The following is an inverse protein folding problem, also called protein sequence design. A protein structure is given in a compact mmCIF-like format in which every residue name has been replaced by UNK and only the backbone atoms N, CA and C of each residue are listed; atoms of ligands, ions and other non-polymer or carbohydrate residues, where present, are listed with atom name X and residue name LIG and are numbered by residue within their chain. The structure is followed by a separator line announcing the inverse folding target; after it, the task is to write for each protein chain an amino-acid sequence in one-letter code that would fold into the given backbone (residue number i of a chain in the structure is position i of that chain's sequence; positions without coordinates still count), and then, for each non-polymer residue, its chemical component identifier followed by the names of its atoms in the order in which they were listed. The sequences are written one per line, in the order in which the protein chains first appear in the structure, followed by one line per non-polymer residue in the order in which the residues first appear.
data_IF_190191113353
#
_entry.id   IF_190191113353
#
_cell.length_a   1.000
_cell.length_b   1.000
_cell.length_c   1.000
_cell.angle_alpha   90.00
_cell.angle_beta   90.00
_cell.angle_gamma   90.00
#
_symmetry.space_group_name_H-M   'P 1'
#
loop_
_entity.id
_entity.type
_entity.pdbx_description
1 polymer ?
#
# COMPACT_ATOMS: atom_id res chain seq x y z
N UNK A 1 -32.77 9.09 16.22
CA UNK A 1 -32.24 8.62 14.66
C UNK A 1 -30.27 8.36 15.61
N UNK A 2 -29.55 7.01 14.74
CA UNK A 2 -28.10 6.92 15.47
C UNK A 2 -27.88 7.75 14.33
N UNK A 3 -26.63 7.84 14.80
CA UNK A 3 -25.59 8.49 12.69
C UNK A 3 -25.07 7.29 11.83
N UNK A 4 -25.51 6.01 12.09
CA UNK A 4 -26.04 5.31 11.01
C UNK A 4 -27.36 5.61 10.16
N UNK A 5 -28.07 5.70 11.07
CA UNK A 5 -29.24 6.01 10.41
C UNK A 5 -29.55 7.39 9.79
N UNK A 6 -29.10 8.53 9.99
CA UNK A 6 -28.62 9.46 9.18
C UNK A 6 -28.23 8.96 8.02
N UNK A 7 -26.98 8.31 7.94
CA UNK A 7 -26.13 8.16 6.85
C UNK A 7 -26.82 7.41 5.62
N UNK A 8 -27.53 5.80 6.30
CA UNK A 8 -28.48 5.58 5.70
C UNK A 8 -29.40 5.96 4.87
N UNK A 9 -30.41 6.86 5.75
CA UNK A 9 -31.35 7.35 5.28
C UNK A 9 -31.28 8.89 3.91
N UNK A 10 -29.90 9.59 4.23
CA UNK A 10 -29.18 10.50 3.44
C UNK A 10 -28.63 9.62 2.17
N UNK A 11 -28.24 8.41 2.14
CA UNK A 11 -27.70 7.50 0.96
C UNK A 11 -28.62 7.65 0.39
N UNK A 12 -29.84 6.66 1.25
CA UNK A 12 -31.42 6.06 0.31
C UNK A 12 -31.73 7.28 -0.83
N UNK A 13 -31.75 8.78 0.08
CA UNK A 13 -32.20 10.02 -0.51
C UNK A 13 -31.35 10.79 -1.94
N UNK A 14 -29.89 10.08 -1.74
CA UNK A 14 -28.84 10.06 -2.77
C UNK A 14 -28.46 12.05 -2.31
N UNK A 15 -28.66 12.14 -0.88
CA UNK A 15 -28.04 13.38 -0.08
C UNK A 15 -26.71 13.50 0.21
N UNK A 16 -25.45 14.63 -0.32
CA UNK A 16 -24.52 14.75 -0.02
C UNK A 16 -24.47 14.98 1.82
N UNK A 17 -23.46 15.10 2.42
CA UNK A 17 -23.13 15.72 3.60
C UNK A 17 -23.20 16.98 3.60
N UNK A 18 -22.14 17.70 2.51
CA UNK A 18 -22.19 19.21 2.36
C UNK A 18 -23.70 19.80 2.36
N UNK A 19 -24.52 18.87 1.52
CA UNK A 19 -25.88 19.90 0.74
C UNK A 19 -26.71 19.58 2.21
N UNK A 20 -26.90 18.25 3.26
CA UNK A 20 -27.18 18.08 4.18
C UNK A 20 -26.57 19.60 5.53
N UNK A 21 -25.54 19.47 5.39
CA UNK A 21 -25.21 21.01 5.96
C UNK A 21 -25.49 22.33 5.37
N UNK A 22 -25.41 22.50 4.43
CA UNK A 22 -26.01 23.83 3.66
C UNK A 22 -27.61 23.46 4.60
N UNK A 23 -28.99 22.75 4.26
CA UNK A 23 -30.08 22.82 4.45
C UNK A 23 -30.09 22.99 6.17
N UNK A 24 -29.13 22.09 7.01
CA UNK A 24 -29.49 21.91 8.45
C UNK A 24 -28.58 23.13 8.97
N UNK A 25 -27.89 23.91 8.57
CA UNK A 25 -26.88 25.04 9.00
C UNK A 25 -26.10 24.19 10.54
N UNK A 26 -25.83 22.87 9.80
CA UNK A 26 -24.67 21.97 11.18
C UNK A 26 -23.65 21.63 10.33
N UNK A 27 -22.38 21.92 10.48
CA UNK A 27 -20.98 21.83 10.12
C UNK A 27 -20.91 20.62 10.00
N UNK A 28 -20.43 20.50 8.31
CA UNK A 28 -20.50 18.71 7.42
C UNK A 28 -19.37 18.09 8.22
N UNK A 29 -18.63 18.72 9.03
CA UNK A 29 -17.48 18.42 9.80
C UNK A 29 -17.82 17.34 11.09
N UNK A 30 -19.26 18.05 11.67
CA UNK A 30 -19.99 17.63 13.19
C UNK A 30 -20.72 16.36 12.09
N UNK A 31 -21.30 16.50 11.03
CA UNK A 31 -22.45 15.64 10.48
C UNK A 31 -21.42 14.11 10.08
N UNK A 32 -20.29 14.43 9.66
CA UNK A 32 -19.60 13.17 9.17
C UNK A 32 -19.18 12.20 10.13
N UNK A 33 -18.36 13.14 11.41
CA UNK A 33 -18.38 12.78 12.79
C UNK A 33 -19.21 11.85 13.55
N UNK A 34 -20.36 12.50 13.34
CA UNK A 34 -21.58 11.77 13.62
C UNK A 34 -21.95 10.29 13.51
N UNK A 35 -21.87 10.72 11.84
CA UNK A 35 -22.16 9.66 11.00
C UNK A 35 -21.35 8.11 10.71
N UNK A 36 -20.29 8.77 11.52
CA UNK A 36 -18.97 7.75 11.64
C UNK A 36 -18.85 7.51 13.66
N UNK A 37 -20.06 7.66 14.27
CA UNK A 37 -20.15 7.37 15.46
C UNK A 37 -18.82 7.95 16.50
N UNK A 38 -17.87 8.92 16.04
CA UNK A 38 -16.74 9.82 16.09
C UNK A 38 -17.11 11.26 17.32
N UNK A 39 -18.44 11.49 17.33
CA UNK A 39 -19.08 12.69 18.19
C UNK A 39 -20.35 12.64 18.12
N UNK A 40 -20.92 12.97 19.38
CA UNK A 40 -22.41 13.22 19.54
C UNK A 40 -23.19 14.18 19.08
N UNK A 41 -24.08 14.76 18.40
CA UNK A 41 -24.58 15.28 18.21
C UNK A 41 -26.05 15.71 19.29
N UNK A 42 -26.38 17.15 19.66
CA UNK A 42 -26.78 17.21 20.88
C UNK A 42 -28.73 17.06 19.91
N UNK A 43 -29.38 16.60 20.78
CA UNK A 43 -30.51 15.77 20.45
C UNK A 43 -31.54 16.63 19.35
N UNK A 44 -31.75 18.15 19.79
CA UNK A 44 -31.63 19.46 18.77
C UNK A 44 -31.50 19.29 17.42
N UNK A 45 -30.33 18.78 17.55
CA UNK A 45 -29.30 18.50 16.13
C UNK A 45 -29.75 17.36 15.27
N UNK A 46 -30.03 16.50 16.39
CA UNK A 46 -30.52 15.19 15.69
C UNK A 46 -32.01 15.04 14.61
N UNK A 47 -32.76 15.73 16.10
CA UNK A 47 -34.40 16.32 15.16
C UNK A 47 -34.19 17.32 14.16
N UNK A 48 -33.54 18.20 13.92
CA UNK A 48 -33.26 18.89 12.83
C UNK A 48 -32.89 18.27 11.85
N UNK A 49 -32.21 17.39 11.71
CA UNK A 49 -31.80 16.12 10.60
C UNK A 49 -32.58 15.77 9.94
N UNK A 50 -33.49 14.66 10.95
CA UNK A 50 -34.50 13.89 10.81
C UNK A 50 -35.87 14.48 10.42
N UNK A 51 -36.11 15.23 10.77
CA UNK A 51 -36.80 16.06 9.89
C UNK A 51 -36.87 16.77 8.87
N UNK A 52 -36.07 16.94 8.47
CA UNK A 52 -35.79 17.12 7.14
C UNK A 52 -35.42 15.71 6.09
N UNK A 53 -34.47 15.15 6.79
CA UNK A 53 -34.73 14.12 5.89
C UNK A 53 -36.21 12.76 6.00
N UNK A 54 -36.85 13.24 7.02
CA UNK A 54 -38.54 12.56 7.01
C UNK A 54 -39.27 13.66 5.80
N UNK A 55 -39.09 14.71 5.28
CA UNK A 55 -39.66 15.60 5.03
C UNK A 55 -39.77 15.68 3.18
N UNK A 56 -37.99 15.03 3.17
CA UNK A 56 -38.20 15.06 1.71
C UNK A 56 -38.48 13.58 0.77
N UNK A 57 -40.13 14.28 0.13
CA UNK A 57 -41.28 13.24 -0.58
C UNK A 57 -40.53 12.31 -1.19
N UNK A 58 -40.39 11.29 -1.09
CA UNK A 58 -40.15 10.13 -1.35
C UNK A 58 -40.76 9.86 -3.59
N UNK A 59 -41.60 10.96 -3.89
CA UNK A 59 -41.83 10.81 -4.77
C UNK A 59 -40.89 11.78 -5.78
N UNK A 60 -40.21 12.92 -4.80
CA UNK A 60 -39.25 13.69 -5.28
C UNK A 60 -38.25 13.02 -5.52
N UNK A 61 -37.84 12.36 -4.61
CA UNK A 61 -36.48 11.04 -4.73
C UNK A 61 -36.96 10.29 -6.07
N UNK A 62 -37.98 9.69 -6.46
CA UNK A 62 -38.32 8.56 -7.19
C UNK A 62 -38.05 9.48 -8.50
N UNK A 63 -38.64 10.70 -8.94
CA UNK A 63 -38.52 11.66 -10.32
C UNK A 63 -36.66 11.95 -10.35
N UNK A 64 -36.04 11.92 -9.33
CA UNK A 64 -34.47 12.41 -9.48
C UNK A 64 -33.91 10.98 -9.40
N UNK A 65 -34.64 10.19 -9.55
CA UNK A 65 -33.72 8.24 -9.34
C UNK A 65 -34.31 8.65 -11.09
N UNK A 66 -35.85 8.64 -11.56
CA UNK A 66 -36.00 8.49 -12.51
C UNK A 66 -35.60 9.40 -13.93
N UNK A 67 -34.88 10.64 -13.52
CA UNK A 67 -34.59 11.35 -14.03
C UNK A 67 -32.73 11.08 -14.19
N UNK A 68 -32.12 10.31 -13.48
CA UNK A 68 -31.05 9.54 -13.55
C UNK A 68 -31.33 8.28 -14.39
N UNK A 69 -32.29 7.48 -13.95
CA UNK A 69 -32.29 6.22 -14.74
C UNK A 69 -33.04 6.31 -16.14
N UNK A 70 -32.78 7.28 -16.81
CA UNK A 70 -33.91 7.64 -18.14
C UNK A 70 -32.50 7.21 -18.87
N UNK A 71 -31.48 7.10 -18.71
CA UNK A 71 -30.33 7.13 -19.43
C UNK A 71 -29.44 5.89 -19.31
N UNK A 72 -29.53 4.76 -18.68
CA UNK A 72 -29.67 3.52 -17.93
C UNK A 72 -29.23 2.30 -19.42
N UNK A 73 -30.52 2.55 -19.93
CA UNK A 73 -30.48 1.06 -20.92
C UNK A 73 -29.62 1.65 -22.32
N UNK A 74 -28.90 2.82 -22.30
CA UNK A 74 -27.98 3.25 -23.01
C UNK A 74 -26.78 2.63 -22.51
N UNK A 75 -26.21 3.01 -21.08
CA UNK A 75 -24.94 2.73 -20.64
C UNK A 75 -24.64 1.34 -20.87
N UNK A 76 -26.18 0.55 -20.40
CA UNK A 76 -25.90 -1.13 -20.12
C UNK A 76 -25.20 -1.66 -21.52
N UNK A 77 -26.41 -0.85 -22.86
CA UNK A 77 -25.72 -1.55 -24.14
C UNK A 77 -24.75 -0.95 -25.05
N UNK A 78 -24.24 0.05 -24.22
CA UNK A 78 -22.71 0.40 -24.12
C UNK A 78 -21.11 -0.47 -23.30
N UNK A 79 -21.87 -0.79 -22.07
CA UNK A 79 -21.38 -2.01 -21.42
C UNK A 79 -21.75 -3.55 -22.22
N UNK A 80 -22.71 -3.26 -23.00
CA UNK A 80 -22.92 -4.83 -23.13
C UNK A 80 -21.84 -4.75 -24.60
N UNK A 81 -22.04 -3.77 -25.40
CA UNK A 81 -21.65 -4.05 -26.82
C UNK A 81 -19.93 -3.69 -26.90
N UNK A 82 -19.22 -3.44 -25.59
CA UNK A 82 -18.23 -3.37 -25.67
C UNK A 82 -17.04 -4.93 -25.59
N UNK A 83 -16.80 -5.61 -26.96
CA UNK A 83 -16.15 -6.51 -26.95
C UNK A 83 -15.60 -7.03 -25.00
N UNK A 84 -15.90 -7.60 -24.57
CA UNK A 84 -15.13 -8.79 -22.98
C UNK A 84 -14.04 -8.83 -23.98
N UNK A 85 -13.12 -7.79 -23.84
CA UNK A 85 -11.56 -7.80 -24.51
C UNK A 85 -10.76 -8.84 -23.43
N UNK A 86 -10.42 -10.40 -24.38
CA UNK A 86 -10.44 -10.98 -23.47
C UNK A 86 -8.41 -10.69 -23.05
N UNK A 87 -8.20 -10.79 -22.18
CA UNK A 87 -6.66 -9.98 -21.73
C UNK A 87 -6.39 -10.70 -22.84
N UNK A 88 -5.14 -10.08 -23.68
CA UNK A 88 -4.36 -10.55 -24.39
C UNK A 88 -2.90 -11.12 -23.61
N UNK A 89 -3.33 -12.63 -23.31
CA UNK A 89 -1.98 -12.88 -22.54
C UNK A 89 -0.67 -12.61 -22.82
N UNK A 90 -0.07 -11.82 -22.33
CA UNK A 90 1.43 -11.19 -22.42
C UNK A 90 2.64 -12.09 -22.36
N UNK A 91 3.49 -12.50 -23.45
CA UNK A 91 4.65 -13.72 -23.50
C UNK A 91 5.42 -13.86 -21.98
N UNK A 92 5.60 -12.65 -21.84
CA UNK A 92 5.92 -12.63 -20.24
C UNK A 92 5.42 -12.81 -18.93
N UNK A 93 3.70 -12.79 -18.93
CA UNK A 93 3.24 -13.42 -18.32
C UNK A 93 4.02 -14.51 -17.00
N UNK A 94 4.07 -15.56 -18.33
CA UNK A 94 4.51 -17.04 -17.53
C UNK A 94 6.03 -16.44 -17.15
N UNK A 95 6.92 -15.22 -17.34
CA UNK A 95 8.00 -15.54 -17.06
C UNK A 95 7.72 -14.69 -15.43
N UNK A 96 6.74 -14.03 -15.09
CA UNK A 96 6.66 -13.20 -14.22
C UNK A 96 5.99 -14.20 -13.03
N UNK A 97 5.13 -14.67 -13.53
CA UNK A 97 4.19 -16.10 -12.76
C UNK A 97 5.57 -16.68 -12.15
N UNK A 98 6.76 -17.47 -13.07
CA UNK A 98 7.81 -18.23 -12.46
C UNK A 98 8.53 -17.49 -11.47
N UNK A 99 8.66 -16.12 -12.00
CA UNK A 99 9.53 -15.12 -10.79
C UNK A 99 9.08 -14.88 -9.20
N UNK A 100 7.59 -15.38 -9.60
CA UNK A 100 6.48 -15.40 -8.12
C UNK A 100 6.80 -16.45 -7.59
N UNK A 101 6.85 -17.79 -8.37
CA UNK A 101 6.67 -19.09 -8.12
C UNK A 101 8.42 -19.85 -7.05
N UNK A 102 9.54 -19.10 -7.94
CA UNK A 102 10.81 -19.03 -7.34
C UNK A 102 11.08 -18.23 -6.05
N UNK A 103 10.58 -16.99 -5.88
CA UNK A 103 10.27 -16.44 -4.86
C UNK A 103 9.47 -17.26 -3.57
N UNK A 104 8.24 -17.92 -3.90
CA UNK A 104 7.67 -18.85 -2.44
C UNK A 104 8.25 -19.83 -2.97
N UNK A 105 9.17 -20.51 -3.32
CA UNK A 105 10.13 -21.91 -3.13
C UNK A 105 11.02 -21.79 -2.58
N UNK A 106 11.63 -20.43 -2.57
CA UNK A 106 12.67 -19.74 -1.72
C UNK A 106 12.13 -19.54 -0.19
N UNK A 107 10.69 -19.04 0.13
CA UNK A 107 10.23 -18.74 1.05
C UNK A 107 9.49 -19.79 1.88
N UNK A 108 9.55 -21.35 1.04
CA UNK A 108 8.68 -21.98 1.81
C UNK A 108 9.99 -23.16 2.25
N UNK A 109 11.18 -23.15 1.35
CA UNK A 109 12.08 -23.92 1.45
C UNK A 109 13.83 -22.87 1.60
N UNK A 110 13.61 -22.13 2.80
CA UNK A 110 14.79 -20.85 2.63
C UNK A 110 16.23 -21.74 2.58
N UNK A 111 17.11 -21.18 2.12
CA UNK A 111 18.43 -21.61 2.23
C UNK A 111 19.02 -21.62 3.67
N UNK A 112 19.25 -22.70 4.53
CA UNK A 112 19.55 -23.05 5.55
C UNK A 112 21.04 -22.03 6.14
N UNK A 113 21.16 -20.83 6.27
CA UNK A 113 22.39 -20.31 6.36
C UNK A 113 22.36 -20.26 7.89
N UNK A 114 21.78 -20.27 9.00
CA UNK A 114 21.93 -19.80 10.43
C UNK A 114 21.89 -18.29 11.10
N UNK A 115 21.54 -17.29 9.64
CA UNK A 115 21.38 -16.31 10.04
C UNK A 115 20.32 -15.81 10.44
N UNK A 116 20.10 -14.82 11.58
CA UNK A 116 19.13 -14.47 12.48
C UNK A 116 18.51 -12.82 12.09
N UNK A 117 17.19 -12.76 11.78
CA UNK A 117 16.92 -11.39 11.64
C UNK A 117 15.81 -11.00 12.21
N UNK A 118 15.61 -9.77 12.61
CA UNK A 118 14.68 -9.23 13.80
C UNK A 118 13.60 -8.43 12.63
N UNK A 119 12.60 -7.88 12.85
CA UNK A 119 11.34 -6.97 12.07
C UNK A 119 10.74 -6.10 13.00
N UNK A 120 11.14 -4.57 12.43
CA UNK A 120 9.86 -4.10 13.46
C UNK A 120 8.83 -3.20 12.15
N UNK A 121 7.91 -2.60 12.53
CA UNK A 121 7.12 -2.06 11.86
C UNK A 121 6.54 -3.11 10.56
N UNK A 122 6.12 -4.55 11.33
CA UNK A 122 6.19 -5.39 10.01
C UNK A 122 5.04 -5.55 8.63
N UNK A 123 3.85 -4.61 9.52
CA UNK A 123 2.83 -4.95 8.09
C UNK A 123 2.50 -6.14 8.07
N UNK A 124 1.66 -6.24 6.92
CA UNK A 124 1.94 -7.68 6.74
C UNK A 124 3.02 -8.61 5.89
N UNK A 125 4.04 -8.73 6.44
CA UNK A 125 5.29 -8.71 6.38
C UNK A 125 5.78 -9.17 4.57
N UNK A 126 5.85 -7.88 4.29
CA UNK A 126 6.31 -8.29 2.79
C UNK A 126 7.50 -7.90 2.57
N UNK A 127 7.79 -7.40 3.46
CA UNK A 127 9.59 -7.41 3.90
C UNK A 127 10.34 -8.52 4.30
N UNK A 128 9.43 -9.06 5.01
CA UNK A 128 10.00 -10.22 6.07
C UNK A 128 9.69 -11.19 4.96
N UNK A 129 8.63 -11.37 4.05
CA UNK A 129 8.80 -12.17 3.07
C UNK A 129 10.15 -12.54 3.11
N UNK A 130 10.91 -11.65 1.72
CA UNK A 130 12.11 -11.47 0.81
C UNK A 130 13.26 -11.77 2.19
N UNK A 131 13.36 -11.43 2.79
CA UNK A 131 14.21 -11.40 4.16
C UNK A 131 14.58 -12.94 4.35
N UNK A 132 13.32 -13.51 4.25
CA UNK A 132 13.10 -14.99 4.71
C UNK A 132 13.71 -16.03 3.83
N UNK A 133 12.80 -15.44 2.31
CA UNK A 133 13.58 -16.27 0.82
C UNK A 133 14.74 -16.18 0.68
N UNK A 134 15.50 -15.09 1.09
CA UNK A 134 17.17 -14.92 0.92
C UNK A 134 17.82 -16.10 2.31
N UNK A 135 17.07 -16.56 2.80
CA UNK A 135 17.77 -17.52 3.85
C UNK A 135 17.63 -17.07 5.54
N UNK A 136 17.21 -16.01 5.85
CA UNK A 136 17.55 -15.03 7.26
C UNK A 136 16.10 -15.70 8.25
N UNK A 137 16.51 -16.44 9.53
CA UNK A 137 15.11 -16.45 10.24
C UNK A 137 14.72 -15.62 10.89
N UNK A 138 13.51 -14.95 10.78
CA UNK A 138 12.85 -14.26 11.39
C UNK A 138 12.89 -14.21 12.38
N UNK A 139 13.19 -14.16 13.85
CA UNK A 139 13.37 -15.02 15.16
C UNK A 139 12.58 -14.09 16.02
N UNK A 140 12.37 -12.56 15.83
CA UNK A 140 11.02 -11.97 16.16
C UNK A 140 10.66 -10.56 15.65
N UNK A 141 9.34 -10.25 15.42
CA UNK A 141 8.89 -9.10 14.91
C UNK A 141 7.86 -8.52 15.93
N UNK A 142 7.82 -6.98 15.60
CA UNK A 142 6.81 -6.23 16.02
C UNK A 142 5.87 -5.38 14.79
N UNK A 143 4.62 -5.31 15.12
CA UNK A 143 3.59 -4.90 14.72
C UNK A 143 2.32 -3.99 15.50
N UNK A 144 1.76 -3.17 15.41
CA UNK A 144 0.99 -2.38 16.18
C UNK A 144 -0.64 -2.79 15.93
N UNK A 145 -0.59 -2.43 14.62
CA UNK A 145 -1.88 -3.03 14.66
C UNK A 145 -2.62 -4.32 13.88
N UNK A 146 -3.58 -5.06 15.25
CA UNK A 146 -3.67 -6.00 15.40
C UNK A 146 -4.08 -6.88 13.60
N UNK A 147 -5.01 -6.22 12.91
CA UNK A 147 -5.24 -6.84 11.46
C UNK A 147 -4.42 -7.13 10.76
N UNK A 148 -3.20 -6.18 11.18
CA UNK A 148 -1.63 -6.48 10.18
C UNK A 148 -1.42 -7.48 10.62
N UNK A 149 -1.36 -7.66 12.25
CA UNK A 149 -0.71 -8.59 12.59
C UNK A 149 -1.09 -10.00 12.00
N UNK A 150 -2.43 -10.21 12.38
CA UNK A 150 -3.20 -11.40 11.99
C UNK A 150 -2.61 -11.67 10.54
N UNK A 151 -2.64 -11.35 9.79
CA UNK A 151 -2.14 -11.73 8.19
C UNK A 151 -0.62 -12.07 8.27
N UNK A 152 0.24 -11.21 9.27
CA UNK A 152 1.57 -11.54 9.29
C UNK A 152 1.53 -12.99 10.00
N UNK A 153 0.85 -13.94 10.79
CA UNK A 153 0.97 -14.82 11.46
C UNK A 153 0.30 -16.01 10.61
N UNK A 154 -0.57 -15.51 10.06
CA UNK A 154 -1.09 -16.49 8.81
C UNK A 154 0.31 -17.30 7.91
N UNK A 155 1.42 -15.93 7.45
CA UNK A 155 1.91 -16.66 7.10
C UNK A 155 3.37 -16.95 7.40
N UNK A 156 3.60 -16.59 8.59
CA UNK A 156 4.82 -16.27 9.45
C UNK A 156 4.54 -16.80 10.62
N UNK A 157 3.94 -18.38 10.75
CA UNK A 157 3.46 -18.92 12.11
C UNK A 157 4.26 -19.46 13.60
N UNK A 158 5.47 -19.17 13.31
CA UNK A 158 6.25 -19.51 14.08
C UNK A 158 7.34 -18.09 14.13
N UNK A 159 7.04 -17.25 14.10
CA UNK A 159 8.01 -15.69 14.65
C UNK A 159 7.31 -15.70 15.73
N UNK A 160 7.94 -15.00 16.96
CA UNK A 160 7.93 -14.22 18.09
C UNK A 160 7.11 -12.91 17.72
N UNK A 161 6.43 -12.55 18.30
CA UNK A 161 5.65 -11.45 18.56
C UNK A 161 6.23 -10.98 19.86
N UNK A 162 7.11 -9.61 20.16
CA UNK A 162 7.37 -8.33 20.41
C UNK A 162 6.32 -7.93 21.04
N UNK A 163 5.88 -6.86 21.84
CA UNK A 163 4.92 -5.81 22.00
C UNK A 163 4.13 -5.21 21.10
N UNK A 164 2.75 -4.90 20.90
CA UNK A 164 2.55 -4.62 19.33
C UNK A 164 3.07 -3.12 18.98
N UNK A 165 3.07 -2.33 20.56
CA UNK A 165 3.70 -0.75 20.67
C UNK A 165 5.37 -0.73 20.56
N UNK A 166 6.11 -0.78 19.61
CA UNK A 166 6.91 -0.32 20.00
C UNK A 166 7.65 0.26 20.71
N UNK A 167 6.95 1.25 21.59
CA UNK A 167 7.71 1.95 22.75
C UNK A 167 7.67 0.96 23.87
N UNK A 168 6.66 0.46 23.72
CA UNK A 168 6.32 -0.81 25.26
C UNK A 168 7.91 -1.98 25.26
N UNK A 169 8.08 -2.09 24.42
CA UNK A 169 9.06 -2.77 23.95
C UNK A 169 10.62 -2.68 25.07
N UNK A 170 10.96 -3.46 26.06
CA UNK A 170 11.77 -2.95 26.84
C UNK A 170 12.73 -3.75 26.69
N UNK A 171 14.24 -3.38 27.77
CA UNK A 171 15.24 -3.93 27.63
C UNK A 171 15.53 -5.75 27.50
N UNK A 172 14.33 -6.19 28.67
CA UNK A 172 14.22 -7.20 29.12
C UNK A 172 13.51 -8.55 27.67
N UNK A 173 12.78 -8.10 26.44
CA UNK A 173 12.32 -8.56 25.70
C UNK A 173 13.20 -8.24 24.78
N UNK A 174 14.55 -7.40 24.56
CA UNK A 174 15.83 -7.45 23.79
C UNK A 174 16.21 -8.65 24.63
N UNK A 175 16.94 -8.83 25.72
CA UNK A 175 18.11 -9.24 26.38
C UNK A 175 17.27 -11.08 25.99
N UNK A 176 15.84 -11.46 26.11
CA UNK A 176 15.37 -12.67 26.22
C UNK A 176 15.94 -13.18 24.46
N UNK A 177 15.62 -12.27 23.52
CA UNK A 177 16.11 -12.37 22.50
C UNK A 177 17.58 -12.93 21.92
N UNK A 178 18.69 -11.93 22.34
CA UNK A 178 19.70 -12.23 22.50
C UNK A 178 20.08 -13.29 23.37
N UNK A 179 19.78 -13.99 24.40
CA UNK A 179 19.65 -14.88 25.31
C UNK A 179 19.39 -16.37 24.46
N UNK A 180 18.25 -16.10 23.06
CA UNK A 180 17.76 -17.71 22.78
C UNK A 180 18.60 -17.76 21.45
N UNK A 181 19.07 -16.42 20.64
CA UNK A 181 19.42 -16.39 19.79
C UNK A 181 21.06 -15.78 19.62
N UNK A 182 21.80 -15.36 20.89
CA UNK A 182 23.37 -15.29 20.92
C UNK A 182 23.55 -14.13 19.97
N UNK A 183 23.22 -13.69 18.74
CA UNK A 183 23.57 -12.53 17.62
C UNK A 183 22.47 -12.62 16.64
N UNK A 184 22.05 -11.10 16.71
CA UNK A 184 21.26 -11.06 15.26
C UNK A 184 21.97 -10.38 13.97
N UNK A 185 22.00 -10.72 13.32
CA UNK A 185 22.47 -10.53 11.73
C UNK A 185 21.97 -9.50 11.21
N UNK A 186 20.54 -9.40 11.12
CA UNK A 186 20.33 -8.69 10.17
C UNK A 186 18.77 -7.51 11.02
N UNK A 187 18.69 -6.45 11.32
CA UNK A 187 17.68 -6.04 11.51
C UNK A 187 16.72 -4.96 10.73
N UNK A 188 15.38 -5.10 9.85
CA UNK A 188 14.89 -4.19 9.43
C UNK A 188 13.71 -3.90 9.47
N UNK A 189 13.23 -2.50 9.04
CA UNK A 189 11.94 -1.89 9.36
C UNK A 189 11.56 -0.72 8.74
N UNK A 190 10.33 -0.38 8.37
CA UNK A 190 9.48 0.64 7.66
C UNK A 190 9.41 1.67 8.96
N UNK A 191 9.70 1.98 9.73
CA UNK A 191 9.38 3.28 10.74
C UNK A 191 8.39 4.11 10.35
N UNK A 192 7.40 4.51 10.71
CA UNK A 192 6.55 5.60 10.05
C UNK A 192 7.20 7.40 9.90
N UNK A 193 6.77 7.69 9.09
CA UNK A 193 7.69 8.87 9.00
C UNK A 193 7.02 10.34 8.93
N UNK A 194 4.78 9.38 9.06
CA UNK A 194 4.22 10.91 8.34
C UNK A 194 3.54 12.18 9.37
N UNK A 195 4.14 12.19 10.17
CA UNK A 195 4.40 13.53 10.58
C UNK A 195 5.24 14.54 9.80
N UNK A 196 6.30 13.78 8.89
CA UNK A 196 6.82 14.76 7.72
C UNK A 196 6.02 14.47 6.08
N UNK A 197 5.16 14.05 6.23
CA UNK A 197 4.43 13.51 4.48
C UNK A 197 3.89 14.66 4.45
N UNK A 198 3.52 15.12 2.95
CA UNK A 198 2.86 15.90 2.03
C UNK A 198 1.77 15.88 2.36
N UNK A 199 0.65 14.65 2.65
CA UNK A 199 -0.19 14.03 2.60
C UNK A 199 -0.83 14.37 3.76
N UNK A 200 0.21 14.57 5.55
CA UNK A 200 -0.62 14.63 6.20
C UNK A 200 -0.34 16.23 6.97
N UNK A 201 -0.60 16.61 8.49
CA UNK A 201 -0.88 18.02 8.45
C UNK A 201 0.45 18.27 9.31
N UNK A 202 1.99 18.21 8.25
CA UNK A 202 3.71 18.55 8.27
C UNK A 202 3.39 18.38 9.91
N UNK A 203 2.93 18.19 10.70
CA UNK A 203 2.95 18.26 12.22
C UNK A 203 4.63 17.96 13.13
N UNK A 204 5.44 18.61 12.70
CA UNK A 204 6.99 18.27 13.56
C UNK A 204 6.53 17.60 15.01
N UNK A 205 5.63 18.31 15.89
CA UNK A 205 5.63 17.35 17.01
C UNK A 205 4.82 16.40 16.84
N UNK A 206 4.32 15.92 16.16
CA UNK A 206 3.39 14.42 15.50
C UNK A 206 4.58 13.39 16.63
N UNK A 207 3.83 12.56 17.46
CA UNK A 207 4.30 11.43 18.46
C UNK A 207 4.47 10.35 17.44
N UNK A 208 4.24 10.29 15.96
CA UNK A 208 5.21 9.29 15.21
C UNK A 208 6.15 9.55 15.14
N UNK A 209 6.79 10.44 14.55
CA UNK A 209 8.17 11.36 14.79
C UNK A 209 9.29 10.40 15.62
N UNK A 210 8.72 9.95 17.05
CA UNK A 210 9.46 9.83 18.01
C UNK A 210 9.61 7.81 17.40
N UNK A 211 8.58 7.28 16.90
CA UNK A 211 8.78 5.91 16.82
C UNK A 211 10.48 5.22 15.83
N UNK A 212 10.66 6.36 14.99
CA UNK A 212 12.03 5.71 14.23
C UNK A 212 13.02 6.31 15.63
N UNK A 213 13.11 6.86 16.55
CA UNK A 213 14.26 6.77 17.76
C UNK A 213 14.04 5.93 18.68
N UNK A 214 12.41 5.05 18.94
CA UNK A 214 12.84 3.78 19.71
C UNK A 214 13.23 2.77 18.84
N UNK A 215 13.29 2.73 17.61
CA UNK A 215 13.86 1.90 16.20
C UNK A 215 15.21 1.86 16.47
N UNK A 216 15.89 2.92 16.92
CA UNK A 216 17.28 3.14 17.09
C UNK A 216 17.56 2.66 17.74
N UNK A 217 17.28 3.28 19.13
CA UNK A 217 16.80 2.45 20.93
C UNK A 217 17.28 1.04 20.94
N UNK A 218 16.24 0.52 20.25
CA UNK A 218 16.30 -0.84 20.08
C UNK A 218 17.50 -1.57 19.19
N UNK A 219 18.54 -0.79 17.96
CA UNK A 219 19.07 -1.16 17.08
C UNK A 219 20.47 -1.34 17.98
N UNK A 220 20.11 -0.12 19.21
CA UNK A 220 21.49 0.39 19.40
C UNK A 220 21.80 -1.27 20.67
N UNK A 221 20.87 -1.82 20.92
CA UNK A 221 20.89 -2.74 22.40
C UNK A 221 21.16 -3.89 21.37
N UNK A 222 20.64 -3.91 20.34
CA UNK A 222 20.08 -5.38 19.35
C UNK A 222 22.45 -5.63 18.53
N UNK A 223 22.08 -4.69 18.35
CA UNK A 223 23.75 -4.31 17.73
C UNK A 223 24.30 -5.41 16.56
N UNK A 224 22.77 -5.34 15.59
CA UNK A 224 22.90 -6.42 14.85
C UNK A 224 24.22 -6.29 13.63
N UNK A 225 24.75 -7.04 12.70
CA UNK A 225 25.70 -6.96 11.50
C UNK A 225 25.71 -5.85 10.87
N UNK A 226 24.34 -5.88 10.46
CA UNK A 226 23.11 -4.95 9.68
C UNK A 226 22.05 -4.05 9.91
N UNK A 227 21.35 -3.13 9.15
CA UNK A 227 20.34 -2.61 9.84
C UNK A 227 19.95 -1.85 8.23
N UNK A 228 18.33 -2.51 8.12
CA UNK A 228 18.21 -2.00 6.53
C UNK A 228 16.80 -1.52 7.05
N UNK A 229 16.97 -0.12 6.54
CA UNK A 229 15.36 0.84 6.81
C UNK A 229 15.10 1.15 5.88
N UNK A 230 13.72 0.60 5.42
CA UNK A 230 12.97 1.36 3.77
C UNK A 230 11.71 2.46 4.24
N UNK A 231 11.62 3.66 3.56
CA UNK A 231 10.90 4.19 4.00
C UNK A 231 10.57 5.16 2.27
N UNK A 232 9.41 6.20 2.26
CA UNK A 232 9.00 7.19 1.34
C UNK A 232 10.11 7.93 1.06
N UNK A 233 10.82 8.09 -0.60
CA UNK A 233 11.82 8.95 -1.18
C UNK A 233 11.63 10.26 -0.44
N UNK A 234 10.19 10.77 -0.43
CA UNK A 234 10.23 11.94 0.29
C UNK A 234 11.20 12.33 1.97
N UNK A 235 11.37 11.18 2.43
CA UNK A 235 12.24 11.27 4.02
C UNK A 235 13.61 12.24 3.49
N UNK A 236 14.21 11.95 2.55
CA UNK A 236 15.37 12.46 2.32
C UNK A 236 15.52 13.83 1.78
N UNK A 237 14.11 14.17 1.01
CA UNK A 237 14.30 16.17 1.54
C UNK A 237 13.65 16.39 2.86
N UNK A 238 12.79 15.92 3.70
CA UNK A 238 12.29 16.18 4.99
C UNK A 238 13.05 17.03 6.22
N UNK A 239 13.06 18.13 6.70
CA UNK A 239 13.85 18.99 7.79
C UNK A 239 12.96 18.61 8.91
N UNK A 240 13.78 18.32 10.22
CA UNK A 240 13.26 18.30 11.61
C UNK A 240 12.84 20.19 12.20
N UNK A 241 12.64 19.89 13.04
CA UNK A 241 12.04 21.33 13.91
C UNK A 241 13.50 22.27 13.69
N UNK A 242 14.25 21.78 13.66
CA UNK A 242 15.70 22.40 13.77
C UNK A 242 16.34 23.21 12.22
N UNK A 243 15.89 22.50 11.29
CA UNK A 243 16.28 22.56 9.94
C UNK A 243 17.10 21.81 9.43
N UNK A 244 17.49 20.76 10.10
CA UNK A 244 18.16 19.87 9.62
C UNK A 244 17.62 18.59 8.43
N UNK A 245 18.43 18.14 7.60
CA UNK A 245 17.33 17.02 6.53
C UNK A 245 17.51 15.84 7.81
N UNK A 246 16.40 15.17 7.95
CA UNK A 246 15.99 13.67 8.55
C UNK A 246 16.73 12.89 8.30
N UNK A 247 17.33 12.79 7.18
CA UNK A 247 18.12 11.24 6.18
C UNK A 247 19.63 12.01 7.18
N UNK A 248 20.33 13.17 7.13
CA UNK A 248 21.26 13.08 8.38
C UNK A 248 21.53 12.79 9.41
N UNK A 249 20.22 13.07 10.50
CA UNK A 249 20.02 13.09 11.30
C UNK A 249 20.75 10.95 12.05
N UNK A 250 19.78 10.97 10.91
CA UNK A 250 20.10 9.35 10.78
C UNK A 250 21.29 8.66 10.48
N UNK A 251 21.63 9.51 9.56
CA UNK A 251 23.22 8.51 9.54
C UNK A 251 24.14 8.93 10.64
N UNK A 252 24.05 10.78 11.10
CA UNK A 252 24.60 10.71 12.19
C UNK A 252 24.51 9.93 13.44
N UNK A 253 23.58 9.34 13.85
CA UNK A 253 22.87 8.38 14.58
C UNK A 253 23.53 6.98 14.68
N UNK A 254 23.53 6.57 13.25
CA UNK A 254 24.12 5.23 12.78
C UNK A 254 25.90 5.15 13.22
N UNK A 255 26.12 6.51 12.81
CA UNK A 255 27.81 6.96 13.28
C UNK A 255 28.35 6.23 14.69
N UNK A 256 27.53 7.15 15.38
CA UNK A 256 27.32 7.24 16.51
C UNK A 256 27.35 5.81 17.43
N UNK A 257 26.42 4.92 16.82
CA UNK A 257 26.41 3.45 16.80
C UNK A 257 27.39 3.07 16.75
N UNK A 258 28.42 3.07 16.06
CA UNK A 258 29.17 2.60 15.64
C UNK A 258 29.30 1.87 14.12
N UNK A 259 28.23 2.30 13.28
CA UNK A 259 28.20 1.61 11.54
C UNK A 259 28.97 3.13 10.83
N UNK A 260 29.11 2.35 10.10
CA UNK A 260 28.92 2.76 8.41
C UNK A 260 27.46 2.91 8.01
N UNK A 261 26.84 4.28 7.55
CA UNK A 261 25.48 4.79 6.67
C UNK A 261 25.45 4.92 5.46
N UNK A 262 24.66 4.49 4.36
CA UNK A 262 24.54 5.37 3.51
C UNK A 262 22.77 5.12 3.09
N UNK A 263 22.49 6.13 2.58
CA UNK A 263 21.17 5.92 1.86
C UNK A 263 21.08 6.02 0.08
N UNK A 264 20.05 4.83 -0.38
CA UNK A 264 19.89 5.01 -1.78
C UNK A 264 18.39 4.89 -2.38
N UNK A 265 18.41 5.89 -3.06
CA UNK A 265 16.89 5.77 -3.70
C UNK A 265 17.11 4.55 -4.76
N UNK A 266 16.10 3.78 -4.69
CA UNK A 266 15.87 2.60 -5.30
C UNK A 266 13.98 2.66 -6.02
N UNK A 267 13.97 1.84 -6.95
CA UNK A 267 12.72 2.10 -7.66
C UNK A 267 12.25 0.28 -7.56
N UNK A 268 11.04 0.30 -7.23
CA UNK A 268 10.89 -1.51 -6.87
C UNK A 268 10.62 -2.24 -8.75
N UNK A 269 10.95 -1.70 -9.80
CA UNK A 269 10.68 -1.75 -10.82
C UNK A 269 11.72 -2.37 -11.19
N UNK A 270 12.95 -1.55 -10.80
CA UNK A 270 14.30 -2.01 -10.93
C UNK A 270 14.93 -3.50 -10.91
N UNK A 271 14.18 -3.86 -9.70
CA UNK A 271 14.30 -4.94 -9.28
C UNK A 271 13.26 -6.21 -9.36
N UNK A 272 12.60 -5.79 -10.43
CA UNK A 272 11.32 -6.99 -10.80
C UNK A 272 9.65 -7.27 -10.49
N UNK A 273 9.77 -5.87 -9.99
CA UNK A 273 8.34 -5.73 -9.35
C UNK A 273 7.79 -4.86 -10.61
N UNK A 274 6.60 -5.18 -11.00
CA UNK A 274 5.42 -4.39 -12.09
C UNK A 274 5.45 -3.43 -11.82
N UNK A 275 5.85 -2.44 -10.93
CA UNK A 275 5.13 -1.16 -10.09
C UNK A 275 6.52 -0.04 -10.10
N UNK A 276 5.92 1.04 -10.59
CA UNK A 276 6.91 1.95 -10.53
C UNK A 276 6.29 2.36 -8.58
N UNK A 277 7.64 2.00 -8.12
CA UNK A 277 7.52 2.41 -6.50
C UNK A 277 8.80 2.93 -6.08
N UNK A 278 9.18 4.02 -5.74
CA UNK A 278 9.90 5.09 -4.86
C UNK A 278 10.51 4.85 -3.77
N UNK A 279 11.19 3.91 -3.27
CA UNK A 279 11.41 4.19 -1.72
C UNK A 279 13.53 4.58 -1.46
N UNK A 280 13.59 4.76 -0.55
CA UNK A 280 14.64 5.37 0.54
C UNK A 280 14.94 4.02 1.31
N UNK A 281 16.06 3.55 0.84
CA UNK A 281 16.65 2.40 1.81
C UNK A 281 18.05 2.83 2.62
N UNK A 282 17.57 2.88 3.63
CA UNK A 282 18.82 3.29 4.45
C UNK A 282 19.78 2.01 5.03
N UNK A 283 20.60 1.76 4.52
CA UNK A 283 21.69 0.74 4.83
C UNK A 283 22.81 0.94 5.95
N UNK A 284 23.21 0.24 7.12
CA UNK A 284 23.94 0.36 7.99
C UNK A 284 24.79 -0.98 8.27
N UNK A 285 26.16 -0.72 8.38
CA UNK A 285 26.86 -1.71 8.49
C UNK A 285 28.08 -1.43 9.34
N UNK A 286 28.16 -2.59 10.20
CA UNK A 286 28.84 -2.22 11.94
C UNK A 286 30.04 -2.17 11.30
N UNK A 287 31.09 -1.05 11.85
CA UNK A 287 32.57 -1.01 11.24
C UNK A 287 33.33 -2.12 11.71
N UNK A 288 33.42 -3.06 12.53
CA UNK A 288 33.60 -4.08 13.24
C UNK A 288 33.95 -4.95 12.22
N UNK A 289 33.11 -5.01 10.77
CA UNK A 289 32.88 -5.57 8.99
C UNK A 289 34.08 -5.32 8.69
N UNK A 290 34.32 -4.13 8.57
CA UNK A 290 35.28 -3.39 7.66
C UNK A 290 35.33 -3.70 6.26
N UNK A 291 33.84 -2.95 5.88
CA UNK A 291 33.05 -3.10 4.79
C UNK A 291 31.97 -1.65 4.82
N UNK A 292 32.27 -1.24 3.77
CA UNK A 292 31.15 -0.04 3.23
C UNK A 292 30.02 -0.35 3.11
N UNK A 293 28.83 0.57 3.39
CA UNK A 293 27.51 0.31 2.90
C UNK A 293 27.55 0.01 1.63
N UNK A 294 26.49 -0.60 0.64
CA UNK A 294 26.20 -0.64 -0.83
C UNK A 294 24.68 -1.23 -0.89
N UNK A 295 24.31 -0.92 -2.33
CA UNK A 295 22.97 -1.38 -2.38
C UNK A 295 22.76 -2.38 -3.78
N UNK A 296 22.19 -3.45 -3.70
CA UNK A 296 21.65 -4.28 -4.54
C UNK A 296 22.14 -3.84 -6.18
N UNK A 297 22.64 -4.40 -6.90
CA UNK A 297 22.51 -3.74 -8.87
C UNK A 297 20.88 -4.02 -9.30
N UNK A 298 20.51 -3.42 -10.11
CA UNK A 298 19.53 -3.13 -10.95
C UNK A 298 19.74 -4.28 -12.31
N UNK A 299 18.56 -5.08 -11.82
CA UNK A 299 18.29 -6.23 -12.52
C UNK A 299 17.55 -6.14 -13.86
N UNK A 300 16.41 -5.12 -13.75
CA UNK A 300 15.62 -4.66 -15.00
C UNK A 300 15.67 -3.48 -15.36
N UNK A 301 15.52 -2.69 -16.83
CA UNK A 301 15.47 -1.99 -17.93
C UNK A 301 16.66 -1.61 -18.21
N UNK A 302 16.99 -0.35 -18.80
CA UNK A 302 18.13 0.29 -19.28
C UNK A 302 19.64 -0.09 -18.51
N UNK A 303 20.80 -1.15 -18.65
CA UNK A 303 21.81 -0.95 -18.25
C UNK A 303 22.49 -0.36 -18.94
N UNK A 304 23.35 0.80 -17.87
CA UNK A 304 24.10 1.76 -18.68
C UNK A 304 25.52 1.00 -19.41
N UNK A 305 25.42 -0.25 -19.24
CA UNK A 305 26.89 -1.03 -19.49
C UNK A 305 26.41 -1.25 -21.02
N UNK A 306 27.17 -0.62 -21.81
CA UNK A 306 27.15 -1.44 -23.25
C UNK A 306 27.08 -2.56 -23.64
N UNK A 307 27.42 -3.70 -22.95
CA UNK A 307 27.60 -5.30 -22.76
C UNK A 307 26.66 -5.89 -22.36
N UNK A 308 25.62 -5.28 -21.45
CA UNK A 308 24.87 -6.49 -20.86
C UNK A 308 23.60 -5.54 -20.96
N UNK A 309 22.62 -5.43 -21.38
CA UNK A 309 21.16 -5.60 -21.75
C UNK A 309 20.72 -6.30 -20.60
N UNK A 310 20.25 -5.15 -19.64
CA UNK A 310 19.26 -5.95 -18.53
C UNK A 310 17.53 -6.21 -19.00
N UNK A 311 16.72 -7.58 -18.88
CA UNK A 311 15.31 -7.62 -19.51
C UNK A 311 14.82 -6.10 -19.16
N UNK A 312 13.82 -6.05 -20.08
CA UNK A 312 12.89 -4.88 -19.82
C UNK A 312 11.90 -5.15 -18.64
N UNK A 313 11.88 -4.08 -17.89
CA UNK A 313 10.36 -4.33 -16.87
C UNK A 313 9.11 -5.14 -16.87
N UNK A 314 9.06 -5.45 -15.86
CA UNK A 314 7.49 -6.85 -15.97
C UNK A 314 6.70 -4.85 -16.07
N UNK A 315 5.86 -5.64 -16.99
CA UNK A 315 4.81 -4.23 -17.18
C UNK A 315 3.09 -4.64 -16.50
N UNK A 316 2.18 -3.79 -16.05
CA UNK A 316 0.81 -4.19 -15.77
C UNK A 316 0.42 -5.48 -15.91
N UNK A 317 0.52 -5.88 -17.41
CA UNK A 317 -0.40 -6.84 -18.18
C UNK A 317 0.51 -7.99 -17.51
N UNK A 318 2.12 -7.93 -18.13
CA UNK A 318 2.77 -9.37 -17.45
C UNK A 318 2.04 -9.41 -16.13
N UNK A 319 2.02 -8.98 -14.73
CA UNK A 319 1.60 -9.01 -13.79
C UNK A 319 0.14 -9.84 -14.00
N UNK A 320 -0.84 -9.68 -14.37
CA UNK A 320 -2.41 -10.10 -14.74
C UNK A 320 -2.63 -10.65 -15.70
N UNK A 321 -2.12 -10.59 -16.71
CA UNK A 321 -2.96 -11.01 -18.01
C UNK A 321 -3.65 -12.35 -18.16
N UNK A 322 -3.28 -13.51 -17.26
CA UNK A 322 -3.93 -14.69 -16.96
C UNK A 322 -5.26 -14.57 -15.88
N UNK A 323 -5.44 -13.70 -14.99
CA UNK A 323 -6.28 -13.56 -14.69
C UNK A 323 -7.65 -13.45 -15.13
N UNK A 324 -8.89 -13.36 -14.28
CA UNK A 324 -10.22 -13.35 -15.05
C UNK A 324 -10.10 -12.14 -15.42
N UNK A 325 -10.86 -12.00 -16.63
CA UNK A 325 -11.29 -10.23 -16.69
C UNK A 325 -12.89 -9.91 -16.01
N UNK A 326 -12.97 -9.25 -15.28
CA UNK A 326 -13.78 -8.45 -14.56
C UNK A 326 -13.87 -6.77 -14.82
N UNK A 327 -15.28 -6.94 -14.62
CA UNK A 327 -15.88 -5.51 -14.85
C UNK A 327 -16.34 -4.99 -13.51
N UNK A 328 -16.90 -3.22 -13.43
CA UNK A 328 -17.30 -2.97 -12.05
C UNK A 328 -18.01 -4.18 -11.65
N UNK A 329 -18.03 -4.56 -10.28
CA UNK A 329 -19.42 -5.46 -9.23
C UNK A 329 -18.98 -6.90 -9.85
N UNK A 330 -18.12 -7.68 -10.49
CA UNK A 330 -18.12 -8.59 -10.58
C UNK A 330 -16.89 -9.16 -9.72
N UNK A 331 -16.97 -10.68 -9.83
CA UNK A 331 -16.19 -11.44 -8.91
C UNK A 331 -16.22 -12.73 -9.46
N UNK A 332 -14.55 -12.84 -9.75
CA UNK A 332 -14.02 -14.26 -9.87
C UNK A 332 -14.94 -15.37 -9.10
N UNK A 333 -14.51 -16.49 -9.68
CA UNK A 333 -15.40 -17.72 -8.98
C UNK A 333 -14.35 -18.61 -8.68
N UNK A 334 -12.56 -18.03 -9.33
CA UNK A 334 -11.47 -18.95 -9.07
C UNK A 334 -10.60 -18.28 -7.95
N UNK A 335 -10.61 -17.20 -7.47
CA UNK A 335 -10.02 -16.31 -6.38
C UNK A 335 -10.49 -15.43 -6.03
N UNK A 336 -10.89 -15.38 -4.24
CA UNK A 336 -11.43 -15.16 -3.15
C UNK A 336 -11.25 -13.67 -3.46
N UNK A 337 -9.50 -13.20 -3.78
CA UNK A 337 -9.48 -11.92 -3.66
C UNK A 337 -9.42 -11.31 -4.96
N UNK A 338 -10.20 -11.56 -6.05
CA UNK A 338 -10.27 -11.12 -7.49
C UNK A 338 -11.84 -10.77 -7.52
N UNK A 339 -12.22 -9.63 -7.01
CA UNK A 339 -13.67 -9.04 -6.96
C UNK A 339 -13.31 -7.79 -7.48
N UNK A 340 -14.09 -7.08 -7.84
CA UNK A 340 -14.22 -5.73 -8.21
C UNK A 340 -15.33 -4.97 -7.75
N UNK A 341 -14.76 -3.52 -7.13
CA UNK A 341 -15.54 -2.69 -5.98
C UNK A 341 -16.99 -2.74 -7.58
N UNK A 342 -18.04 -2.35 -7.10
CA UNK A 342 -19.16 -1.78 -7.58
C UNK A 342 -19.29 -0.17 -7.44
N UNK A 343 -19.06 0.12 -8.89
CA UNK A 343 -18.85 1.37 -9.03
C UNK A 343 -20.39 2.50 -9.52
N UNK A 344 -20.39 3.53 -8.43
CA UNK A 344 -22.01 4.30 -9.28
C UNK A 344 -21.73 4.61 -10.54
N UNK A 345 -22.77 4.29 -11.64
CA UNK A 345 -23.39 4.60 -12.87
C UNK A 345 -22.18 5.48 -13.34
N UNK A 346 -22.57 6.70 -12.92
CA UNK A 346 -22.06 8.30 -13.17
C UNK A 346 -20.17 8.12 -12.99
N UNK A 347 -20.05 7.38 -11.96
CA UNK A 347 -18.36 7.19 -12.30
C UNK A 347 -17.90 6.17 -13.61
N UNK A 348 -18.58 5.17 -13.63
CA UNK A 348 -18.77 4.29 -15.16
C UNK A 348 -18.39 5.25 -16.33
N UNK A 349 -19.73 6.44 -16.34
CA UNK A 349 -19.71 6.94 -17.72
C UNK A 349 -18.19 7.76 -17.70
N UNK A 350 -17.77 8.64 -16.75
CA UNK A 350 -16.77 9.81 -16.71
C UNK A 350 -15.43 8.45 -17.63
N UNK A 351 -15.64 7.60 -17.22
CA UNK A 351 -14.15 6.35 -17.33
C UNK A 351 -14.47 5.82 -18.39
N UNK A 352 -15.92 5.57 -19.03
CA UNK A 352 -15.71 4.31 -20.03
C UNK A 352 -15.03 4.33 -21.53
N UNK A 353 -14.88 5.70 -22.11
CA UNK A 353 -14.03 5.85 -23.09
C UNK A 353 -12.38 6.78 -22.83
N UNK A 354 -12.08 6.23 -21.91
CA UNK A 354 -10.94 7.17 -21.20
C UNK A 354 -10.16 6.49 -21.68
N UNK A 355 -8.79 6.43 -22.46
CA UNK A 355 -7.68 5.98 -23.12
C UNK A 355 -7.07 5.58 -21.83
N UNK A 356 -6.13 4.23 -22.35
CA UNK A 356 -4.82 3.97 -21.18
C UNK A 356 -3.98 5.41 -20.81
N UNK A 357 -3.50 5.59 -19.44
CA UNK A 357 -2.53 6.75 -18.97
C UNK A 357 -3.40 7.94 -18.94
N UNK A 358 -4.50 8.13 -19.01
CA UNK A 358 -5.51 9.16 -19.44
C UNK A 358 -6.68 9.62 -17.88
N UNK A 359 -6.43 10.66 -17.23
CA UNK A 359 -8.00 10.80 -16.14
C UNK A 359 -9.10 10.70 -16.86
N UNK A 360 -10.52 10.69 -16.27
CA UNK A 360 -11.88 11.41 -16.40
C UNK A 360 -11.46 12.91 -16.70
N UNK A 361 -10.78 13.57 -16.08
CA UNK A 361 -10.29 14.88 -16.14
C UNK A 361 -10.19 15.08 -17.55
N UNK A 362 -9.70 14.46 -18.63
CA UNK A 362 -8.86 14.58 -19.55
C UNK A 362 -10.37 14.94 -21.39
N UNK A 363 -11.21 14.05 -20.19
CA UNK A 363 -12.67 13.59 -21.68
C UNK A 363 -13.05 15.45 -21.77
N UNK A 364 -12.95 15.43 -23.05
CA UNK A 364 -13.51 16.66 -24.04
C UNK A 364 -14.94 17.12 -23.84
N UNK A 365 -15.92 15.83 -23.30
CA UNK A 365 -16.99 16.76 -23.15
C UNK A 365 -17.37 16.63 -21.42
N UNK A 366 -17.49 18.18 -20.76
CA UNK A 366 -17.29 18.54 -19.68
C UNK A 366 -18.62 17.58 -18.60
N UNK A 367 -19.12 17.08 -19.37
CA UNK A 367 -20.21 16.55 -19.00
C UNK A 367 -19.81 15.06 -17.83
N UNK A 368 -19.09 14.71 -18.79
CA UNK A 368 -18.52 13.65 -18.57
C UNK A 368 -17.13 13.54 -17.43
N UNK A 369 -17.03 14.89 -16.79
CA UNK A 369 -15.46 15.13 -16.18
C UNK A 369 -16.28 14.86 -14.98
N UNK A 370 -15.45 14.54 -13.87
CA UNK A 370 -15.42 14.53 -12.38
C UNK A 370 -15.27 15.65 -11.51
N UNK A 371 -16.22 16.27 -10.78
CA UNK A 371 -16.60 17.57 -10.36
C UNK A 371 -15.76 18.51 -9.94
N UNK A 372 -14.65 17.30 -8.87
CA UNK A 372 -13.60 17.86 -8.17
C UNK A 372 -12.31 16.99 -8.63
N UNK A 373 -11.46 17.24 -8.38
CA UNK A 373 -10.05 16.71 -8.04
C UNK A 373 -9.03 17.11 -9.23
N UNK A 374 -7.90 16.18 -8.92
CA UNK A 374 -6.92 16.09 -10.24
C UNK A 374 -6.94 15.64 -11.14
N UNK A 375 -5.94 16.16 -12.71
CA UNK A 375 -5.64 14.86 -13.43
C UNK A 375 -4.68 13.89 -13.04
N UNK A 376 -4.59 13.05 -11.65
CA UNK A 376 -3.93 12.10 -11.18
C UNK A 376 -5.10 11.27 -10.73
N UNK A 377 -6.01 11.90 -10.33
CA UNK A 377 -7.64 10.81 -9.61
C UNK A 377 -7.92 10.46 -11.29
N UNK A 378 -8.68 9.43 -11.15
CA UNK A 378 -9.83 8.32 -11.60
C UNK A 378 -8.97 8.16 -13.43
N UNK A 379 -7.72 7.85 -13.19
CA UNK A 379 -6.79 7.75 -14.13
C UNK A 379 -6.36 6.32 -14.09
N UNK A 380 -6.53 5.74 -15.51
CA UNK A 380 -6.16 4.37 -15.88
C UNK A 380 -4.78 4.37 -15.77
N UNK A 381 -4.25 3.20 -15.54
CA UNK A 381 -3.06 2.37 -15.63
C UNK A 381 -2.72 2.47 -17.31
N UNK A 382 -1.39 1.95 -17.40
CA UNK A 382 -0.96 1.31 -18.72
C UNK A 382 -0.52 -0.17 -19.14
N UNK A 383 -1.33 -0.71 -19.70
CA UNK A 383 -1.15 -1.99 -20.10
C UNK A 383 0.20 -2.43 -20.32
N UNK A 384 1.05 -1.89 -21.12
CA UNK A 384 2.34 -2.15 -21.13
C UNK A 384 3.33 -1.21 -20.87
N UNK A 385 3.18 -0.58 -19.55
CA UNK A 385 3.98 -0.24 -18.97
C UNK A 385 3.78 -0.73 -16.98
N UNK A 386 4.75 -0.78 -16.07
CA UNK A 386 4.84 -0.85 -14.77
C UNK A 386 3.92 -0.08 -14.30
N UNK A 387 2.93 -0.50 -13.24
CA UNK A 387 1.98 -0.27 -12.81
C UNK A 387 2.38 1.41 -11.94
N UNK A 388 1.36 2.59 -11.71
CA UNK A 388 2.18 3.55 -10.98
C UNK A 388 2.10 2.94 -8.96
N UNK A 389 2.39 3.54 -8.45
CA UNK A 389 2.52 2.98 -6.51
C UNK A 389 0.98 2.32 -6.68
N UNK A 390 1.25 1.03 -6.04
CA UNK A 390 0.02 0.76 -5.29
C UNK A 390 -0.25 1.51 -4.18
N UNK A 391 -1.35 2.03 -4.14
CA UNK A 391 -1.52 3.07 -2.69
C UNK A 391 -2.67 2.20 -2.21
N UNK A 392 -2.48 2.48 -0.60
CA UNK A 392 -3.35 2.25 0.28
C UNK A 392 -4.94 2.33 0.08
N UNK A 393 -4.99 3.19 -1.13
CA UNK A 393 -6.62 3.22 -1.85
C UNK A 393 -6.92 2.83 -2.81
N UNK A 394 -6.04 1.87 -3.13
CA UNK A 394 -6.04 1.00 -4.75
C UNK A 394 -7.55 0.59 -5.17
N UNK A 395 -8.70 0.26 -4.27
CA UNK A 395 -10.02 -0.16 -4.46
C UNK A 395 -10.37 1.39 -4.62
N UNK A 396 -10.48 2.22 -4.51
CA UNK A 396 -10.78 3.31 -4.53
C UNK A 396 -10.23 4.26 -6.02
N UNK A 397 -11.70 4.02 -6.84
CA UNK A 397 -11.51 4.72 -8.10
C UNK A 397 -10.64 6.37 -8.71
N UNK A 398 -11.56 7.13 -7.11
CA UNK A 398 -10.74 8.48 -7.49
C UNK A 398 -9.63 9.11 -7.07
N UNK A 399 -9.05 7.95 -6.04
CA UNK A 399 -7.50 7.79 -5.83
C UNK A 399 -6.58 7.89 -7.08
N UNK A 400 -5.41 8.20 -6.64
CA UNK A 400 -4.44 8.47 -7.90
C UNK A 400 -4.53 7.66 -9.30
N UNK A 401 -3.96 7.24 -9.76
CA UNK A 401 -3.53 5.88 -10.80
C UNK A 401 -4.49 4.30 -10.43
N UNK A 402 -5.15 4.43 -9.77
CA UNK A 402 -6.32 3.34 -9.54
C UNK A 402 -6.92 2.40 -10.49
N UNK A 403 -7.48 2.93 -11.56
CA UNK A 403 -8.57 2.56 -12.79
C UNK A 403 -7.73 1.41 -13.73
N UNK A 404 -8.24 0.16 -13.86
CA UNK A 404 -7.81 -0.28 -14.45
C UNK A 404 -7.21 -0.28 -15.82
N UNK A 405 -6.16 -0.36 -16.35
CA UNK A 405 -5.95 -0.14 -17.74
C UNK A 405 -7.20 -0.45 -19.01
N UNK A 406 -8.00 -1.71 -18.99
CA UNK A 406 -9.02 -1.58 -20.13
C UNK A 406 -10.39 -1.65 -19.44
N UNK A 407 -10.30 -2.25 -18.27
CA UNK A 407 -12.01 -2.83 -17.72
C UNK A 407 -12.44 -0.98 -16.61
N UNK A 408 -13.72 -0.91 -16.87
CA UNK A 408 -13.71 0.46 -16.31
C UNK A 408 -13.67 -0.17 -14.51
N UNK A 409 -13.04 -0.10 -13.62
CA UNK A 409 -13.03 -0.25 -12.03
C UNK A 409 -11.50 0.04 -11.57
N UNK A 410 -11.80 0.23 -10.44
CA UNK A 410 -10.61 -0.24 -9.28
C UNK A 410 -9.90 -0.98 -9.45
N UNK A 411 -8.28 -1.45 -9.17
CA UNK A 411 -7.58 -2.25 -8.99
C UNK A 411 -8.40 -3.56 -8.11
N UNK A 412 -8.32 -4.62 -7.92
CA UNK A 412 -8.89 -6.04 -7.43
C UNK A 412 -7.68 -6.31 -6.68
N UNK A 413 -7.64 -6.28 -4.47
CA UNK A 413 -7.02 -7.31 -4.40
C UNK A 413 -5.67 -8.13 -4.69
N UNK A 414 -5.97 -9.27 -5.89
CA UNK A 414 -5.35 -10.11 -6.60
C UNK A 414 -4.69 -9.14 -7.62
N UNK A 415 -4.88 -8.23 -8.31
CA UNK A 415 -4.07 -7.53 -8.99
C UNK A 415 -3.02 -6.68 -7.85
N UNK A 416 -3.41 -5.73 -7.21
CA UNK A 416 -2.87 -5.14 -6.04
C UNK A 416 -1.66 -6.03 -5.58
N UNK A 417 -1.85 -7.21 -4.73
CA UNK A 417 -0.79 -8.63 -4.65
C UNK A 417 0.04 -8.24 -5.35
N UNK A 418 -0.21 -9.13 -6.81
CA UNK A 418 0.46 -9.64 -7.84
C UNK A 418 1.79 -8.42 -8.32
N UNK A 419 0.99 -6.70 -8.31
CA UNK A 419 1.36 -5.52 -8.67
C UNK A 419 2.74 -5.51 -7.58
N UNK A 420 2.52 -5.96 -6.22
CA UNK A 420 3.47 -5.50 -5.11
C UNK A 420 4.42 -7.40 -5.47
N UNK A 421 4.28 -7.68 -6.58
CA UNK A 421 5.26 -9.09 -6.23
C UNK A 421 4.52 -10.12 -4.74
N UNK A 422 3.41 -9.92 -4.25
CA UNK A 422 3.06 -10.80 -3.49
C UNK A 422 2.57 -12.66 -4.67
N UNK A 423 3.21 -13.54 -3.64
CA UNK A 423 2.75 -14.68 -4.52
C UNK A 423 1.05 -14.96 -4.51
N UNK A 424 0.79 -16.05 -5.17
CA UNK A 424 -0.99 -16.08 -5.13
C UNK A 424 -1.14 -16.85 -3.86
N UNK A 425 -0.59 -17.63 -3.09
CA UNK A 425 -0.67 -18.59 -2.12
C UNK A 425 -0.82 -17.47 -1.02
N UNK A 426 -0.25 -16.10 -0.91
CA UNK A 426 -0.05 -15.41 0.51
C UNK A 426 -1.30 -14.98 1.06
N UNK A 427 -1.38 -15.74 2.37
CA UNK A 427 -2.78 -15.48 3.03
C UNK A 427 -2.95 -14.10 3.10
N UNK A 428 -4.56 -13.96 3.34
CA UNK A 428 -5.23 -12.62 3.58
C UNK A 428 -6.00 -12.81 5.16
N UNK A 429 -6.44 -12.34 5.85
CA UNK A 429 -7.55 -12.47 6.50
C UNK A 429 -8.25 -10.82 7.11
N UNK A 430 -9.03 -10.65 7.52
CA UNK A 430 -9.82 -9.22 7.88
C UNK A 430 -10.74 -8.49 6.91
N UNK A 431 -11.24 -7.64 6.80
CA UNK A 431 -11.86 -6.68 5.96
C UNK A 431 -10.83 -5.76 5.07
N UNK A 432 -11.92 -5.57 3.98
CA UNK A 432 -11.09 -5.06 2.83
C UNK A 432 -10.16 -3.73 2.81
N UNK A 433 -10.56 -2.55 4.12
CA UNK A 433 -9.97 -1.53 4.57
C UNK A 433 -8.29 -1.55 4.49
N UNK A 434 -8.40 -2.33 5.88
CA UNK A 434 -7.11 -2.85 7.14
C UNK A 434 -6.37 -3.30 5.83
N UNK A 435 -7.03 -4.46 4.76
CA UNK A 435 -6.55 -5.49 4.07
C UNK A 435 -5.62 -4.43 2.94
N UNK A 436 -6.49 -3.83 2.12
CA UNK A 436 -5.91 -2.22 1.46
C UNK A 436 -4.62 -1.35 1.83
N UNK A 437 -4.96 -0.93 2.96
CA UNK A 437 -4.08 -0.48 3.40
C UNK A 437 -2.55 -0.70 4.13
N UNK A 438 -2.75 -2.23 4.56
CA UNK A 438 -1.55 -3.10 4.62
C UNK A 438 -0.74 -3.00 3.55
N UNK A 439 -1.79 -3.67 2.33
CA UNK A 439 -1.23 -3.88 1.08
C UNK A 439 -0.38 -2.71 0.48
N UNK A 440 -0.94 -1.50 0.66
CA UNK A 440 -0.47 -0.42 0.08
C UNK A 440 0.38 0.22 0.85
N UNK A 441 1.06 -0.26 2.13
CA UNK A 441 2.41 0.35 2.42
C UNK A 441 3.20 -0.74 2.50
N UNK A 442 2.93 -1.70 2.27
CA UNK A 442 4.32 -3.25 2.17
C UNK A 442 5.07 -2.89 1.33
N UNK A 443 6.03 -3.12 1.66
CA UNK A 443 7.87 -3.10 1.13
C UNK A 443 7.42 -4.64 -0.11
N UNK A 444 7.77 -4.15 -1.45
CA UNK A 444 7.24 -5.47 -2.27
C UNK A 444 8.05 -7.22 -1.84
N UNK A 445 8.02 -7.86 -1.89
CA UNK A 445 8.53 -8.67 -1.54
C UNK A 445 9.80 -9.53 -2.33
N UNK A 446 9.82 -9.21 -3.64
CA UNK A 446 11.06 -9.69 -4.53
C UNK A 446 11.80 -8.32 -4.18
N UNK A 447 11.45 -6.94 -4.00
CA UNK A 447 12.55 -5.61 -3.60
C UNK A 447 12.99 -6.52 -2.10
N UNK A 448 12.33 -6.60 -1.06
CA UNK A 448 12.59 -7.17 0.06
C UNK A 448 14.47 -8.45 0.02
N UNK A 449 13.37 -9.23 -1.49
CA UNK A 449 14.55 -10.45 -1.70
C UNK A 449 15.47 -10.22 -2.00
N UNK A 450 16.15 -9.51 -3.13
CA UNK A 450 16.85 -8.97 -3.67
C UNK A 450 17.49 -8.01 -2.84
N UNK A 451 17.06 -7.08 -2.11
CA UNK A 451 17.83 -6.55 -0.81
C UNK A 451 18.66 -7.50 -0.05
N UNK A 452 17.73 -8.42 0.74
CA UNK A 452 18.07 -9.39 1.46
C UNK A 452 19.14 -10.15 0.99
N UNK A 453 18.97 -10.37 -0.18
CA UNK A 453 20.41 -11.91 -1.02
C UNK A 453 21.17 -10.87 -0.91
N UNK A 454 21.47 -8.89 -1.32
CA UNK A 454 22.48 -8.74 -1.38
C UNK A 454 23.76 -8.68 0.01
N UNK A 455 22.64 -8.23 0.73
CA UNK A 455 23.30 -7.91 2.37
C UNK A 455 23.66 -9.78 2.74
N UNK A 456 23.20 -10.46 2.37
CA UNK A 456 23.63 -12.11 2.77
C UNK A 456 25.21 -11.96 2.00
N UNK A 457 24.82 -12.29 0.93
CA UNK A 457 26.52 -11.97 -0.03
C UNK A 457 27.37 -11.30 0.51
N UNK A 458 27.59 -10.00 0.51
CA UNK A 458 28.12 -8.90 0.85
C UNK A 458 28.52 -8.78 1.89
N UNK A 459 27.45 -9.42 3.38
CA UNK A 459 27.97 -8.58 4.75
C UNK A 459 28.15 -10.16 5.66
N UNK A 460 27.83 -11.32 4.79
CA UNK A 460 27.20 -12.44 6.01
C UNK A 460 28.41 -13.79 5.74
N UNK A 461 28.84 -13.34 4.89
CA UNK A 461 30.03 -14.34 4.08
C UNK A 461 31.12 -13.87 4.37
#
# INVERSE_FOLDING_TARGET
MTGFDIRERRNDIGLSQSKLSDITGIEQARISAYELGKLDLSVKEINKIANHLEKIDETAVLKLKKKRFQNSDHLDSIIAQRPRREFSKTKRNKEYLEVLKNLETQFTNPPKTGLKAVSFFAGCGGLCYGVKAAGFEIVATNELVENYKAIYELNFPNVNFLPNDVQEITKSDIDQILKNHKKIDLMVGGPPCQGFSLAGKRDVNDKRNTLFEYYLKIAEQIQPKVILIENVRLLTSMKDPNGSLVSKRILDTFEKMGYKSNFYNVNAKDYGVPQHRERVIFIAVRKDLKKSPSIAETKYGNSVNLFNSNPPYFTFGDAVSDLEFLESGETSKKDEHHWAVNHPEHVIRWLVDVPEGKSAHDNIDPNLRPPSGYNTTYKRQVWKEPAGTVATTYGMISGCRNVHPIATRALTTREALRLQSFPDTFKLTGNDGPIRTVIGNAVPPLLGFELAKFIKENYML
#
